data_IF_521606298406
#
_entry.id   IF_521606298406
#
_cell.length_a   1.000
_cell.length_b   1.000
_cell.length_c   1.000
_cell.angle_alpha   90.00
_cell.angle_beta   90.00
_cell.angle_gamma   90.00
#
_symmetry.space_group_name_H-M   'P 1'
#
loop_
_entity.id
_entity.type
_entity.pdbx_description
1 polymer ?
#
# COMPACT_ATOMS: atom_id res chain seq x y z
N UNK A 1 -5.34 -8.28 -13.36
CA UNK A 1 -4.58 -8.51 -12.29
C UNK A 1 -3.93 -9.79 -12.59
N UNK A 2 -2.73 -9.91 -11.28
CA UNK A 2 -2.18 -11.55 -11.86
C UNK A 2 -1.50 -11.88 -10.51
N UNK A 3 -1.27 -13.11 -10.31
CA UNK A 3 -1.25 -13.66 -9.45
C UNK A 3 0.52 -13.33 -8.88
N UNK A 4 0.31 -12.96 -7.48
CA UNK A 4 2.11 -12.82 -6.81
C UNK A 4 2.13 -13.83 -5.85
N UNK A 5 1.08 -14.72 -5.01
CA UNK A 5 1.46 -15.60 -4.52
C UNK A 5 0.28 -16.63 -4.72
N UNK A 6 0.28 -17.50 -4.43
CA UNK A 6 -0.62 -18.61 -4.46
C UNK A 6 -2.53 -18.01 -3.76
N UNK A 7 -3.44 -17.67 -4.86
CA UNK A 7 -4.12 -17.26 -4.44
C UNK A 7 -4.19 -15.60 -4.22
N UNK A 8 -3.23 -15.19 -3.61
CA UNK A 8 -3.26 -13.86 -3.76
C UNK A 8 -2.70 -12.80 -4.91
N UNK A 9 -3.60 -11.83 -5.48
CA UNK A 9 -3.34 -11.08 -6.61
C UNK A 9 -3.70 -9.75 -6.15
N UNK A 10 -2.86 -8.83 -7.39
CA UNK A 10 -2.18 -7.74 -7.63
C UNK A 10 -3.14 -6.73 -8.89
N UNK A 11 -3.84 -5.80 -8.63
CA UNK A 11 -4.51 -5.19 -9.58
C UNK A 11 -4.97 -3.70 -10.01
N UNK A 12 -5.51 -3.32 -10.68
CA UNK A 12 -6.07 -1.83 -10.88
C UNK A 12 -7.70 -2.12 -10.54
N UNK A 13 -8.52 -0.93 -10.80
CA UNK A 13 -9.55 -0.58 -10.24
C UNK A 13 -10.25 -1.84 -11.21
N UNK A 14 -9.94 -1.69 -12.35
CA UNK A 14 -10.23 -2.34 -13.78
C UNK A 14 -10.74 -3.83 -13.40
N UNK A 15 -9.86 -4.43 -12.64
CA UNK A 15 -9.63 -5.90 -11.91
C UNK A 15 -10.60 -5.86 -10.97
N UNK A 16 -10.65 -4.74 -9.86
CA UNK A 16 -12.17 -4.87 -8.68
C UNK A 16 -13.41 -4.49 -9.24
N UNK A 17 -13.43 -4.25 -10.53
CA UNK A 17 -14.97 -3.69 -10.64
C UNK A 17 -15.33 -4.93 -11.57
N UNK A 18 -14.88 -6.10 -12.06
CA UNK A 18 -14.75 -7.07 -13.16
C UNK A 18 -15.39 -8.43 -12.36
N UNK A 19 -16.49 -8.55 -12.35
CA UNK A 19 -17.10 -9.92 -11.25
C UNK A 19 -16.99 -10.99 -11.79
N UNK A 20 -16.61 -11.34 -13.12
CA UNK A 20 -16.40 -12.34 -13.86
C UNK A 20 -15.22 -12.88 -13.31
N UNK A 21 -14.66 -11.83 -13.23
CA UNK A 21 -12.68 -12.74 -12.90
C UNK A 21 -12.53 -12.54 -11.49
N UNK A 22 -13.16 -11.82 -10.68
CA UNK A 22 -13.57 -11.99 -9.24
C UNK A 22 -13.69 -13.74 -9.29
N UNK A 23 -14.88 -13.97 -9.72
CA UNK A 23 -15.63 -15.26 -9.64
C UNK A 23 -14.57 -16.66 -10.10
N UNK A 24 -14.31 -16.55 -10.98
CA UNK A 24 -13.59 -17.26 -11.68
C UNK A 24 -12.29 -17.37 -10.83
N UNK A 25 -11.46 -16.67 -10.22
CA UNK A 25 -10.33 -16.60 -9.57
C UNK A 25 -10.39 -16.72 -8.19
N UNK A 26 -11.67 -16.98 -7.68
CA UNK A 26 -12.27 -17.22 -6.52
C UNK A 26 -12.46 -16.57 -5.36
N UNK A 27 -12.07 -14.85 -5.90
CA UNK A 27 -11.95 -13.65 -4.72
C UNK A 27 -12.88 -13.74 -3.35
N UNK A 28 -12.67 -13.31 -2.61
CA UNK A 28 -13.78 -13.68 -1.26
C UNK A 28 -13.13 -11.90 -0.40
N UNK A 29 -12.09 -12.01 -0.94
CA UNK A 29 -11.68 -10.44 -0.37
C UNK A 29 -10.67 -9.77 -0.92
N UNK A 30 -10.93 -8.55 -1.09
CA UNK A 30 -10.41 -7.47 -1.15
C UNK A 30 -9.97 -6.19 -0.78
N UNK A 31 -8.75 -5.64 -0.51
CA UNK A 31 -8.45 -5.33 0.09
C UNK A 31 -8.10 -3.70 -1.05
N UNK A 32 -8.37 -2.24 -1.07
CA UNK A 32 -8.38 -1.18 -1.85
C UNK A 32 -7.80 -0.43 -1.09
N UNK A 33 -6.67 0.26 -1.79
CA UNK A 33 -5.48 1.35 -1.24
C UNK A 33 -5.95 2.49 -2.31
N UNK A 34 -6.70 3.55 -2.48
CA UNK A 34 -7.30 4.02 -3.05
C UNK A 34 -7.87 5.36 -2.36
N UNK A 35 -7.70 6.65 -3.49
CA UNK A 35 -8.18 7.94 -2.89
C UNK A 35 -9.69 8.15 -3.14
N UNK A 36 -10.15 7.39 -4.03
CA UNK A 36 -11.61 7.41 -3.85
C UNK A 36 -12.04 5.95 -3.95
N UNK A 37 -13.49 6.11 -3.54
CA UNK A 37 -14.17 4.63 -2.99
C UNK A 37 -14.39 3.97 -4.65
N UNK A 38 -14.70 2.60 -4.48
CA UNK A 38 -14.79 2.23 -5.73
C UNK A 38 -16.33 2.24 -6.10
N UNK A 39 -16.81 2.76 -6.98
CA UNK A 39 -18.76 2.55 -7.80
C UNK A 39 -19.02 1.96 -6.99
N UNK A 40 -20.33 2.69 -5.98
CA UNK A 40 -21.98 1.76 -5.55
C UNK A 40 -22.27 0.32 -5.87
N UNK A 41 -22.10 0.60 -7.14
CA UNK A 41 -22.49 -0.88 -7.78
C UNK A 41 -21.20 -1.91 -8.00
N UNK A 42 -20.02 -1.56 -7.86
CA UNK A 42 -19.43 -2.42 -7.47
C UNK A 42 -19.31 -2.63 -6.32
N UNK A 43 -19.39 -1.96 -4.70
CA UNK A 43 -19.98 -2.41 -3.72
C UNK A 43 -21.06 -3.26 -3.07
N UNK A 44 -22.03 -2.81 -4.06
CA UNK A 44 -23.17 -3.85 -4.10
C UNK A 44 -22.73 -5.30 -4.34
N UNK A 45 -22.28 -5.17 -5.48
CA UNK A 45 -22.22 -6.86 -6.09
C UNK A 45 -20.66 -7.36 -4.73
N UNK A 46 -20.61 -6.56 -4.53
CA UNK A 46 -19.35 -7.32 -3.72
C UNK A 46 -20.34 -8.28 -2.42
N UNK A 47 -21.19 -7.17 -2.28
CA UNK A 47 -22.18 -7.82 -0.54
C UNK A 47 -22.91 -8.64 -1.28
N UNK A 48 -24.00 -8.95 -2.14
CA UNK A 48 -24.07 -9.66 -3.10
C UNK A 48 -22.98 -11.12 -3.03
N UNK A 49 -22.22 -11.38 -3.59
CA UNK A 49 -21.32 -12.42 -3.60
C UNK A 49 -20.42 -12.56 -2.80
N UNK A 50 -20.98 -11.81 -1.53
CA UNK A 50 -20.22 -12.37 0.09
C UNK A 50 -18.43 -11.85 -0.10
N UNK A 51 -18.07 -11.10 -0.79
CA UNK A 51 -17.08 -10.64 -0.85
C UNK A 51 -16.56 -9.67 -0.07
N UNK A 52 -15.65 -9.99 1.09
CA UNK A 52 -15.19 -9.10 2.04
C UNK A 52 -14.71 -8.16 1.62
N UNK A 53 -14.80 -6.47 1.79
CA UNK A 53 -14.46 -5.15 1.42
C UNK A 53 -13.80 -4.73 2.33
N UNK A 54 -12.04 -4.43 2.18
CA UNK A 54 -11.64 -3.17 3.19
C UNK A 54 -11.21 -2.10 2.60
N UNK A 55 -11.53 -1.26 2.54
CA UNK A 55 -11.03 -0.12 1.90
C UNK A 55 -10.24 0.94 3.10
N UNK A 56 -9.48 1.06 2.39
CA UNK A 56 -8.10 2.17 3.01
C UNK A 56 -7.81 3.70 1.98
N UNK A 57 -8.28 4.67 2.79
CA UNK A 57 -8.21 5.90 1.46
C UNK A 57 -6.33 6.09 1.76
N UNK A 58 -5.49 6.37 0.80
CA UNK A 58 -4.74 6.72 0.03
C UNK A 58 -4.41 7.18 -0.70
N UNK A 59 -3.41 8.68 -0.90
CA UNK A 59 -3.10 9.35 -2.37
C UNK A 59 -2.03 8.35 -2.85
N UNK A 60 -1.79 8.85 -4.19
CA UNK A 60 -0.49 8.02 -4.73
C UNK A 60 1.10 9.38 -4.61
N UNK A 61 0.85 9.62 -3.86
CA UNK A 61 2.19 10.80 -3.39
C UNK A 61 3.11 10.70 -2.51
N UNK A 62 4.17 11.12 -2.88
CA UNK A 62 5.43 10.47 -2.70
C UNK A 62 5.50 10.64 -0.80
N UNK A 63 4.55 12.30 -0.22
CA UNK A 63 4.81 12.37 0.54
C UNK A 63 3.36 11.32 1.64
N UNK A 64 2.80 10.86 1.54
CA UNK A 64 1.55 9.70 1.48
C UNK A 64 2.08 8.93 2.59
N UNK A 65 1.95 9.23 3.82
CA UNK A 65 2.18 8.13 4.69
C UNK A 65 1.60 6.41 4.75
N UNK A 66 2.15 5.59 3.85
CA UNK A 66 1.71 4.40 3.84
C UNK A 66 2.04 3.12 4.97
N UNK A 67 2.78 3.53 6.24
CA UNK A 67 3.59 3.09 6.60
C UNK A 67 2.59 2.45 7.85
N UNK A 68 1.98 3.12 8.30
CA UNK A 68 1.13 2.72 9.47
C UNK A 68 -0.16 1.69 8.86
N UNK A 69 -0.23 1.42 7.94
CA UNK A 69 -1.06 0.58 7.18
C UNK A 69 -0.50 -0.58 6.53
N UNK A 70 0.84 -1.04 6.71
CA UNK A 70 1.31 -1.70 6.04
C UNK A 70 1.12 -3.45 7.04
N UNK A 71 1.49 -3.02 8.76
CA UNK A 71 0.89 -4.19 9.27
C UNK A 71 0.13 -4.98 9.39
N UNK A 72 -0.78 -4.22 9.36
CA UNK A 72 -2.22 -4.99 9.36
C UNK A 72 -2.96 -5.32 8.12
N UNK A 73 -2.08 -4.46 7.00
CA UNK A 73 -2.59 -4.87 5.52
C UNK A 73 -1.98 -6.59 5.42
N UNK A 74 -0.75 -6.70 5.91
CA UNK A 74 0.00 -7.86 5.67
C UNK A 74 -0.51 -8.61 6.15
N UNK A 75 -1.27 -8.67 7.32
CA UNK A 75 -1.64 -9.76 8.54
C UNK A 75 -3.43 -10.15 7.89
N UNK A 76 -3.85 -9.03 7.31
CA UNK A 76 -5.44 -9.20 6.70
C UNK A 76 -4.94 -10.23 5.32
N UNK A 77 -4.06 -9.98 4.74
CA UNK A 77 -3.47 -10.46 3.43
C UNK A 77 -3.69 -12.33 3.34
N UNK A 78 -2.58 -12.44 4.48
CA UNK A 78 -1.89 -13.72 4.91
C UNK A 78 -3.17 -14.57 5.70
N UNK A 79 -3.83 -13.52 6.66
CA UNK A 79 -5.27 -14.77 7.53
C UNK A 79 -6.22 -15.15 6.38
N UNK A 80 -6.68 -14.22 5.24
CA UNK A 80 -7.24 -14.63 4.31
C UNK A 80 -7.42 -15.52 3.48
N UNK A 81 -5.59 -15.48 2.73
CA UNK A 81 -4.73 -16.64 2.36
C UNK A 81 -4.71 -17.91 3.04
N UNK A 82 -5.24 -18.24 4.16
CA UNK A 82 -4.73 -18.78 4.93
C UNK A 82 -6.08 -19.93 5.24
N UNK A 83 -6.96 -19.27 5.07
CA UNK A 83 -8.62 -19.63 5.36
C UNK A 83 -8.62 -20.45 3.65
N UNK A 84 -8.00 -20.25 2.63
CA UNK A 84 -8.42 -20.79 1.29
C UNK A 84 -8.97 -19.99 0.99
N UNK A 85 -9.08 -18.12 0.90
CA UNK A 85 -9.60 -17.24 -0.27
C UNK A 85 -9.11 -16.31 -1.04
N UNK A 86 -9.56 -16.59 -2.40
CA UNK A 86 -8.92 -15.12 -3.13
C UNK A 86 -8.89 -13.88 -2.76
N UNK A 87 -7.54 -13.22 -2.53
CA UNK A 87 -7.36 -12.00 -1.34
C UNK A 87 -7.13 -11.31 -3.34
N UNK A 88 -7.56 -9.95 -3.31
CA UNK A 88 -7.39 -8.88 -3.85
C UNK A 88 -6.71 -7.92 -3.40
N UNK A 89 -5.50 -7.31 -3.72
CA UNK A 89 -4.97 -6.47 -3.34
C UNK A 89 -4.80 -5.12 -4.48
N UNK A 90 -5.69 -4.40 -4.49
CA UNK A 90 -5.80 -2.87 -5.81
C UNK A 90 -5.82 -1.63 -5.52
N UNK A 91 -5.04 -0.61 -6.36
CA UNK A 91 -5.26 0.64 -6.04
C UNK A 91 -6.01 0.96 -8.03
N UNK A 92 -5.63 2.11 -8.23
CA UNK A 92 -6.36 2.84 -9.46
C UNK A 92 -6.01 2.36 -10.29
N UNK A 93 -4.44 1.51 -10.64
CA UNK A 93 -3.76 1.54 -12.11
C UNK A 93 -3.40 0.39 -11.30
N UNK A 94 -2.89 -0.10 -10.37
CA UNK A 94 -2.20 -1.54 -9.78
C UNK A 94 -0.74 -1.38 -10.22
N UNK A 95 0.01 -0.27 -9.76
CA UNK A 95 1.06 0.04 -10.34
C UNK A 95 1.90 0.45 -9.17
N UNK A 96 1.18 1.55 -8.05
CA UNK A 96 2.27 1.97 -7.46
C UNK A 96 1.26 1.54 -5.79
N UNK A 97 0.29 2.43 -5.19
CA UNK A 97 -0.22 2.24 -3.84
C UNK A 97 -0.38 0.81 -3.67
N UNK A 98 -0.97 -0.33 -4.02
CA UNK A 98 -1.15 -1.70 -4.15
C UNK A 98 -0.02 -2.58 -4.63
N UNK A 99 0.97 -1.99 -5.27
CA UNK A 99 2.04 -2.57 -5.26
C UNK A 99 2.93 -2.53 -4.09
N UNK A 100 3.18 -1.37 -3.67
CA UNK A 100 3.68 -1.34 -2.05
C UNK A 100 3.34 -1.86 -1.36
N UNK A 101 2.04 -2.22 -0.99
CA UNK A 101 1.37 -2.81 0.08
C UNK A 101 1.95 -4.88 -0.69
N UNK A 102 1.90 -5.05 -1.45
CA UNK A 102 2.26 -6.16 -2.46
C UNK A 102 3.24 -6.73 -1.65
N UNK A 103 4.60 -5.54 -1.79
CA UNK A 103 6.41 -5.39 -2.21
C UNK A 103 6.30 -5.75 0.00
N UNK A 104 5.60 -5.17 0.01
CA UNK A 104 5.75 -5.16 2.05
C UNK A 104 5.07 -6.36 2.84
N UNK A 105 4.22 -6.86 2.01
CA UNK A 105 3.59 -8.33 1.94
C UNK A 105 4.89 -9.18 2.10
N UNK A 106 4.99 -9.17 0.55
CA UNK A 106 6.66 -9.90 0.08
C UNK A 106 7.75 -10.09 1.42
N UNK A 107 8.11 -9.06 1.66
CA UNK A 107 9.01 -8.55 2.74
C UNK A 107 9.08 -9.26 3.87
N UNK A 108 7.59 -9.30 4.34
CA UNK A 108 7.20 -10.24 5.71
C UNK A 108 6.89 -11.70 5.61
N UNK A 109 6.53 -12.03 4.24
CA UNK A 109 5.81 -13.21 4.25
C UNK A 109 6.72 -14.45 4.60
N UNK A 110 6.17 -15.61 5.30
CA UNK A 110 6.92 -16.50 5.59
C UNK A 110 7.07 -17.25 4.74
N UNK A 111 6.09 -17.47 3.96
CA UNK A 111 6.41 -18.19 2.30
C UNK A 111 7.58 -18.09 0.97
N UNK A 112 7.99 -16.23 1.18
CA UNK A 112 9.24 -16.01 1.11
C UNK A 112 10.42 -16.56 2.18
N UNK A 113 10.47 -16.01 3.22
CA UNK A 113 11.66 -16.75 3.50
C UNK A 113 12.23 -18.43 3.74
N UNK A 114 10.77 -19.40 3.90
CA UNK A 114 11.22 -20.52 3.75
C UNK A 114 11.92 -20.85 2.31
N UNK A 115 10.92 -20.32 1.15
CA UNK A 115 12.14 -20.72 -0.18
C UNK A 115 13.10 -20.05 -0.57
N UNK A 116 13.53 -19.19 0.20
CA UNK A 116 14.43 -18.78 -0.21
C UNK A 116 15.89 -18.88 0.63
N UNK A 117 15.75 -19.64 1.38
CA UNK A 117 16.93 -20.55 2.21
C UNK A 117 17.60 -19.88 2.99
N UNK A 118 17.95 -19.48 4.62
CA UNK A 118 18.80 -19.35 4.91
C UNK A 118 19.29 -17.89 5.51
N UNK A 119 18.83 -17.09 5.93
CA UNK A 119 19.74 -16.33 7.09
C UNK A 119 19.92 -15.44 6.94
N UNK A 120 19.11 -14.23 6.00
CA UNK A 120 18.74 -12.72 6.08
C UNK A 120 17.69 -11.95 5.40
N UNK A 121 16.71 -12.71 5.51
CA UNK A 121 15.60 -12.03 4.86
C UNK A 121 16.09 -11.45 2.94
N UNK A 122 14.79 -10.75 2.44
CA UNK A 122 15.01 -10.18 0.55
C UNK A 122 14.91 -8.85 1.33
N UNK A 123 16.10 -7.95 0.53
CA UNK A 123 15.72 -6.65 0.71
C UNK A 123 14.51 -6.02 0.19
N UNK A 124 14.47 -4.96 -0.07
CA UNK A 124 13.41 -3.94 -0.71
C UNK A 124 13.51 -4.26 -2.15
N UNK A 125 14.38 -3.54 -2.92
CA UNK A 125 14.98 -3.65 -4.06
C UNK A 125 14.66 -5.47 -4.82
N UNK A 126 14.60 -6.32 -4.08
CA UNK A 126 14.97 -7.88 -4.34
C UNK A 126 13.23 -8.21 -4.87
N UNK A 127 12.66 -7.67 -3.28
CA UNK A 127 10.89 -7.98 -2.85
C UNK A 127 10.07 -7.16 -4.52
N UNK A 128 11.01 -6.23 -4.90
CA UNK A 128 10.15 -5.20 -5.96
C UNK A 128 10.38 -5.45 -7.05
N UNK A 129 11.82 -6.85 -7.47
CA UNK A 129 12.12 -7.34 -8.53
C UNK A 129 11.08 -8.56 -8.87
N UNK A 130 11.18 -9.12 -7.68
CA UNK A 130 9.83 -10.30 -7.25
C UNK A 130 8.52 -9.91 -7.57
N UNK A 131 8.10 -8.76 -7.37
CA UNK A 131 6.48 -8.93 -8.05
C UNK A 131 6.54 -8.16 -8.80
N UNK A 132 7.76 -7.41 -9.19
CA UNK A 132 7.35 -6.76 -10.81
C UNK A 132 7.33 -7.70 -11.95
N UNK A 133 8.44 -9.24 -11.56
CA UNK A 133 8.33 -10.38 -12.11
C UNK A 133 7.00 -11.54 -12.43
N UNK A 134 6.14 -10.66 -11.36
CA UNK A 134 4.73 -11.51 -11.65
C UNK A 134 3.77 -10.12 -11.92
N UNK A 135 4.17 -8.97 -12.53
CA UNK A 135 3.29 -7.96 -12.83
C UNK A 135 4.25 -6.92 -12.90
N UNK A 136 4.45 -6.82 -14.84
CA UNK A 136 5.69 -6.09 -15.21
C UNK A 136 5.34 -4.60 -14.80
N UNK A 137 4.16 -3.69 -14.60
CA UNK A 137 3.83 -2.56 -14.23
C UNK A 137 4.17 -1.68 -12.82
N UNK A 138 4.46 -3.01 -12.11
CA UNK A 138 4.64 -2.34 -10.62
C UNK A 138 5.93 -1.59 -10.73
N UNK A 139 5.08 -0.22 -10.24
CA UNK A 139 6.27 0.91 -9.66
C UNK A 139 5.94 1.72 -8.84
N UNK A 140 5.95 1.59 -7.85
CA UNK A 140 5.73 2.20 -6.76
C UNK A 140 6.33 3.86 -6.29
N UNK A 141 6.00 4.73 -6.10
CA UNK A 141 6.35 5.97 -6.05
C UNK A 141 7.59 6.10 -5.64
N UNK A 142 8.66 7.00 -5.92
CA UNK A 142 9.56 7.35 -4.75
C UNK A 142 9.54 6.98 -3.39
N UNK A 143 8.68 7.81 -2.73
CA UNK A 143 8.15 8.12 -1.41
C UNK A 143 7.84 6.78 -0.78
N UNK A 144 6.91 5.59 -1.37
CA UNK A 144 6.67 4.81 -1.38
C UNK A 144 8.06 3.62 -1.29
N UNK A 145 8.86 3.59 -2.09
CA UNK A 145 10.21 3.02 -2.19
C UNK A 145 10.92 3.45 -0.68
N UNK A 146 11.50 4.85 -1.07
CA UNK A 146 11.67 4.90 0.57
C UNK A 146 10.97 4.53 2.14
N UNK A 147 9.94 4.68 1.95
CA UNK A 147 9.00 4.02 3.46
C UNK A 147 9.14 2.21 3.29
N UNK A 148 9.43 1.19 2.25
CA UNK A 148 9.61 -0.19 1.73
C UNK A 148 10.94 -0.24 2.71
N UNK A 149 12.00 0.82 2.79
CA UNK A 149 12.87 0.61 3.13
C UNK A 149 12.62 1.00 4.44
N UNK A 150 11.62 2.12 5.19
CA UNK A 150 11.93 2.32 6.50
C UNK A 150 11.10 1.17 7.39
N UNK A 151 10.16 0.37 6.62
CA UNK A 151 9.55 -0.58 6.76
C UNK A 151 10.49 -1.83 6.97
N UNK A 152 11.48 -1.73 6.39
CA UNK A 152 12.79 -3.08 7.10
C UNK A 152 13.68 -2.51 8.32
N UNK A 153 14.24 -1.40 8.12
CA UNK A 153 14.36 -0.77 9.10
C UNK A 153 14.06 -0.80 10.44
N UNK A 154 12.71 -0.66 10.52
CA UNK A 154 11.96 -0.92 11.22
C UNK A 154 11.41 -2.35 12.01
N UNK A 155 11.85 -3.53 11.23
CA UNK A 155 11.75 -4.84 11.57
C UNK A 155 10.13 -5.22 11.12
N UNK A 156 9.49 -4.25 10.56
CA UNK A 156 8.50 -4.84 9.80
C UNK A 156 7.19 -4.48 11.16
N UNK A 157 7.88 -3.71 11.89
CA UNK A 157 6.92 -2.82 13.06
C UNK A 157 6.99 -1.80 13.12
N UNK A 158 6.38 -0.94 12.77
CA UNK A 158 7.08 1.08 12.36
C UNK A 158 6.91 1.58 14.34
N UNK A 159 5.74 0.96 15.13
CA UNK A 159 5.50 1.06 16.53
C UNK A 159 6.44 0.76 17.13
N UNK A 160 6.68 1.48 18.27
CA UNK A 160 7.65 0.74 19.71
C UNK A 160 6.33 -0.45 20.63
N UNK A 161 7.04 -1.56 20.88
CA UNK A 161 6.02 -1.88 22.06
C UNK A 161 5.97 -1.74 23.10
N UNK A 162 6.69 -0.48 23.61
CA UNK A 162 6.79 0.77 24.42
C UNK A 162 5.24 1.35 23.80
N UNK A 163 4.41 1.67 24.22
CA UNK A 163 3.09 2.65 24.88
C UNK A 163 3.37 3.83 25.45
N UNK A 164 3.14 5.16 25.54
CA UNK A 164 3.61 6.16 25.98
C UNK A 164 2.28 6.86 26.35
N UNK A 165 1.48 7.04 27.55
CA UNK A 165 0.63 7.71 27.85
C UNK A 165 -1.05 6.80 26.68
N UNK A 166 -0.59 5.36 26.70
CA UNK A 166 -1.85 4.87 26.16
C UNK A 166 -1.83 5.01 24.21
N UNK A 167 -0.54 6.26 23.84
CA UNK A 167 -0.24 6.03 22.29
C UNK A 167 0.89 5.56 21.74
N UNK A 168 0.64 5.61 20.42
CA UNK A 168 1.84 4.24 20.12
C UNK A 168 2.95 5.79 19.51
N UNK A 169 3.97 4.97 19.75
CA UNK A 169 5.38 5.61 19.48
C UNK A 169 6.34 5.07 18.42
N UNK A 170 6.53 5.96 17.13
CA UNK A 170 7.12 5.45 16.11
C UNK A 170 8.53 5.24 16.79
N UNK A 171 9.44 3.97 16.42
CA UNK A 171 10.64 3.61 15.95
C UNK A 171 11.19 4.66 15.49
N UNK A 172 12.56 4.65 15.46
CA UNK A 172 13.71 6.04 15.02
C UNK A 172 13.40 6.28 13.45
N UNK A 173 13.26 5.09 12.82
CA UNK A 173 13.31 5.66 11.63
C UNK A 173 11.95 5.87 10.49
N UNK A 174 11.05 5.34 11.20
CA UNK A 174 9.50 5.86 10.90
C UNK A 174 9.66 7.76 11.49
N UNK A 175 9.93 7.78 12.56
CA UNK A 175 10.37 9.02 13.18
C UNK A 175 10.92 9.93 12.66
N UNK A 176 11.95 9.56 11.88
CA UNK A 176 12.82 10.19 10.95
C UNK A 176 12.10 10.30 9.57
N UNK A 177 10.74 9.47 8.98
CA UNK A 177 10.61 10.07 7.85
C UNK A 177 9.45 11.05 7.89
N UNK A 178 8.56 10.62 8.91
CA UNK A 178 7.43 11.66 9.39
C UNK A 178 7.52 12.94 9.45
N UNK A 179 9.41 13.46 10.28
CA UNK A 179 9.99 14.52 10.20
C UNK A 179 9.96 15.08 8.68
N UNK A 180 10.43 14.45 7.92
CA UNK A 180 11.06 14.86 6.52
C UNK A 180 9.67 14.91 5.74
N UNK A 181 8.26 14.13 6.04
CA UNK A 181 7.24 14.44 5.29
C UNK A 181 6.69 16.21 5.24
N UNK A 182 6.61 16.18 6.90
CA UNK A 182 5.85 17.37 7.69
C UNK A 182 6.95 18.63 6.63
N UNK A 183 8.16 18.52 6.83
CA UNK A 183 9.13 19.55 5.96
C UNK A 183 8.63 19.74 4.69
N UNK A 184 8.63 19.02 3.95
CA UNK A 184 8.06 18.85 2.84
C UNK A 184 6.70 19.69 2.39
N UNK A 185 5.67 19.53 3.57
CA UNK A 185 4.28 20.07 2.98
C UNK A 185 4.57 20.80 3.70
N UNK A 186 5.17 21.68 5.05
CA UNK A 186 5.39 22.77 4.95
C UNK A 186 5.86 23.86 3.99
N UNK A 187 7.01 22.87 3.07
CA UNK A 187 7.50 23.89 1.60
C UNK A 187 6.48 23.75 0.96
N UNK A 188 5.94 23.07 0.13
CA UNK A 188 4.74 22.92 -1.05
C UNK A 188 3.82 24.19 -0.36
N UNK A 189 2.95 24.15 0.81
CA UNK A 189 2.30 25.15 1.51
C UNK A 189 2.89 26.83 1.13
N UNK A 190 4.02 26.79 1.49
CA UNK A 190 4.70 27.94 1.23
C UNK A 190 4.82 28.83 -0.40
N UNK A 191 5.47 27.61 -1.13
CA UNK A 191 5.51 27.66 -2.44
C UNK A 191 4.42 28.22 -3.08
N UNK A 192 2.96 27.58 -2.76
CA UNK A 192 1.86 27.66 -3.05
C UNK A 192 1.41 29.13 -2.73
N UNK A 193 1.50 29.22 -1.50
CA UNK A 193 1.30 30.97 -1.04
C UNK A 193 1.58 32.00 -1.68
N UNK A 194 3.36 31.53 -2.00
CA UNK A 194 4.24 32.28 -3.33
C UNK A 194 3.72 32.89 -3.99
N UNK A 195 3.22 31.78 -5.00
CA UNK A 195 2.91 31.70 -6.01
C UNK A 195 1.21 32.02 -6.49
N UNK A 196 0.55 32.17 -5.31
CA UNK A 196 -0.75 32.88 -4.85
C UNK A 196 -0.65 34.62 -4.99
N UNK A 197 0.06 35.17 -4.08
CA UNK A 197 0.92 36.25 -4.14
C UNK A 197 1.39 36.90 -5.00
N UNK A 198 2.35 36.63 -5.62
CA UNK A 198 2.40 36.58 -7.28
C UNK A 198 1.61 37.04 -8.49
N UNK A 199 0.21 35.78 -8.68
CA UNK A 199 -0.75 36.29 -9.13
C UNK A 199 -1.87 37.52 -9.30
N UNK A 200 -1.92 37.49 -7.77
CA UNK A 200 -2.92 38.67 -7.41
C UNK A 200 -2.20 39.96 -7.79
N UNK A 201 -1.13 40.16 -7.35
CA UNK A 201 -0.21 41.49 -7.58
C UNK A 201 -0.34 42.09 -9.39
N UNK A 202 -0.62 40.52 -10.44
CA UNK A 202 -0.37 41.10 -11.84
C UNK A 202 -1.99 40.81 -12.24
N UNK A 203 -2.83 41.11 -11.29
CA UNK A 203 -4.52 41.52 -12.36
C UNK A 203 -4.79 42.76 -11.74
N UNK A 204 -3.78 44.15 -10.81
CA UNK A 204 -4.31 45.26 -10.47
C UNK A 204 -4.85 45.91 -12.11
N UNK A 205 -5.55 46.80 -12.04
CA UNK A 205 -5.94 47.68 -13.58
C UNK A 205 -5.17 48.45 -13.48
#
# INVERSE_FOLDING_TARGET
MDEVFPNIYLGGSYAAENMDTLTTKKISFVLSIMSKNLPPSTRDAYMHNRIQHVYIKKHDESKEDMLPILGEACKVIEENSQKGKGVLVHCAMGISRSATVMVAYALVSTVLTMIVMQRWGISPSEAITFVRGKRYVVSPNRGFLEQLEVWQDCGYDVYSKIKVNGEQVPKEAYARWLKRAEEMNAQDERDAAAQNASNTDTEAP
#
